data_IF_787022550898
#
_entry.id   IF_787022550898
#
_cell.length_a   1.000
_cell.length_b   1.000
_cell.length_c   1.000
_cell.angle_alpha   90.00
_cell.angle_beta   90.00
_cell.angle_gamma   90.00
#
_symmetry.space_group_name_H-M   'P 1'
#
loop_
_entity.id
_entity.type
_entity.pdbx_description
1 polymer ?
#
# COMPACT_ATOMS: atom_id res chain seq x y z
N UNK A 1 -4.79 20.48 3.95
CA UNK A 1 -3.62 19.32 3.61
C UNK A 1 -2.14 20.11 3.71
N UNK A 2 -1.48 19.60 4.80
CA UNK A 2 -0.01 20.22 4.60
C UNK A 2 0.98 20.30 3.20
N UNK A 3 1.36 21.48 3.20
CA UNK A 3 2.30 21.80 2.07
C UNK A 3 3.44 21.61 2.14
N UNK A 4 3.80 20.30 1.75
CA UNK A 4 5.45 20.11 1.98
C UNK A 4 6.25 21.23 1.60
N UNK A 5 5.92 21.54 0.64
CA UNK A 5 7.19 22.80 0.46
C UNK A 5 7.19 24.05 1.16
N UNK A 6 6.54 24.24 1.90
CA UNK A 6 6.32 25.05 3.60
C UNK A 6 6.59 24.68 4.52
N UNK A 7 6.54 23.04 4.99
CA UNK A 7 7.08 22.86 6.11
C UNK A 7 8.11 21.34 6.30
N UNK A 8 8.97 21.48 7.37
CA UNK A 8 10.01 20.50 7.16
C UNK A 8 9.44 19.29 7.81
N UNK A 9 10.44 17.99 7.28
CA UNK A 9 9.83 16.83 7.21
C UNK A 9 9.61 16.66 8.95
N UNK A 10 10.48 17.26 10.11
CA UNK A 10 9.47 16.61 11.38
C UNK A 10 7.99 17.50 11.54
N UNK A 11 7.79 18.41 11.15
CA UNK A 11 6.75 18.98 11.05
C UNK A 11 5.49 18.07 10.32
N UNK A 12 5.90 17.88 9.30
CA UNK A 12 4.84 16.69 8.65
C UNK A 12 4.56 16.10 9.26
N UNK A 13 5.51 14.94 9.87
CA UNK A 13 5.20 13.82 10.49
C UNK A 13 4.59 13.92 11.85
N UNK A 14 4.84 15.32 12.46
CA UNK A 14 4.21 15.60 13.22
C UNK A 14 2.62 15.98 13.41
N UNK A 15 1.95 16.18 11.94
CA UNK A 15 1.04 16.81 12.00
C UNK A 15 -0.08 16.02 10.70
N UNK A 16 0.80 14.90 10.25
CA UNK A 16 0.33 14.08 9.03
C UNK A 16 -0.64 13.34 9.42
N UNK A 17 -2.41 12.96 8.76
CA UNK A 17 -3.14 12.55 8.91
C UNK A 17 -4.24 13.16 10.32
N UNK A 18 -3.84 14.36 10.61
CA UNK A 18 -4.67 14.56 12.11
C UNK A 18 -5.44 15.89 11.17
N UNK A 19 -6.47 15.66 11.35
CA UNK A 19 -7.90 16.82 10.64
C UNK A 19 -8.88 16.88 12.20
N UNK A 20 -8.11 17.70 13.06
CA UNK A 20 -9.00 17.99 14.22
C UNK A 20 -10.08 18.68 14.11
N UNK A 21 -10.35 19.54 13.13
CA UNK A 21 -11.50 19.94 12.66
C UNK A 21 -12.68 19.11 12.80
N UNK A 22 -12.28 17.81 12.36
CA UNK A 22 -13.23 16.76 11.77
C UNK A 22 -13.83 16.05 13.29
N UNK A 23 -12.81 16.06 14.43
CA UNK A 23 -12.59 15.44 15.49
C UNK A 23 -13.20 16.54 16.67
N UNK A 24 -14.03 17.13 16.92
CA UNK A 24 -14.37 18.20 17.81
C UNK A 24 -13.24 19.28 18.61
N UNK A 25 -12.41 19.52 17.54
CA UNK A 25 -11.06 19.65 18.04
C UNK A 25 -9.58 19.02 18.91
N UNK A 26 -10.60 17.81 19.08
CA UNK A 26 -9.32 16.99 19.61
C UNK A 26 -7.81 16.41 18.11
N UNK A 27 -7.10 16.74 18.57
CA UNK A 27 -5.67 17.19 17.87
C UNK A 27 -5.56 15.51 17.33
N UNK A 28 -5.17 14.90 18.30
CA UNK A 28 -5.26 13.19 17.23
C UNK A 28 -7.00 12.50 17.03
N UNK A 29 -6.81 12.17 15.90
CA UNK A 29 -7.91 11.17 15.56
C UNK A 29 -8.63 10.30 16.54
N UNK A 30 -9.55 10.34 16.74
CA UNK A 30 -10.30 9.62 17.98
C UNK A 30 -9.88 7.81 17.64
N UNK A 31 -10.42 7.01 18.22
CA UNK A 31 -10.43 5.73 18.26
C UNK A 31 -11.96 5.39 17.54
N UNK A 32 -12.31 4.63 16.27
CA UNK A 32 -13.40 4.50 15.49
C UNK A 32 -13.23 2.92 15.64
N UNK A 33 -14.62 2.41 16.43
CA UNK A 33 -14.82 1.20 16.33
C UNK A 33 -16.22 0.21 15.91
N UNK A 34 -16.29 0.05 14.57
CA UNK A 34 -17.07 -0.60 14.35
C UNK A 34 -17.36 -1.25 12.88
N UNK A 35 -18.12 -1.75 12.51
CA UNK A 35 -18.64 -2.18 11.21
C UNK A 35 -19.27 -1.09 10.30
N UNK A 36 -20.85 -1.25 10.75
CA UNK A 36 -22.03 -1.03 10.12
C UNK A 36 -21.43 0.83 10.24
N UNK A 37 -21.82 1.34 9.59
CA UNK A 37 -22.17 2.95 9.22
C UNK A 37 -23.09 3.31 8.31
N UNK A 38 -24.08 4.42 9.01
CA UNK A 38 -25.54 4.33 8.72
C UNK A 38 -25.18 5.87 7.57
N UNK A 39 -26.11 5.77 6.30
CA UNK A 39 -25.86 7.12 5.77
C UNK A 39 -27.01 7.56 6.15
N UNK A 40 -26.95 8.57 6.04
CA UNK A 40 -28.04 9.65 5.99
C UNK A 40 -29.82 9.68 5.40
N UNK A 41 -29.65 9.07 3.97
CA UNK A 41 -30.28 8.66 3.37
C UNK A 41 -30.49 7.29 2.51
N UNK A 42 -31.62 6.98 2.12
CA UNK A 42 -31.29 5.68 1.31
C UNK A 42 -30.83 6.18 -0.41
N UNK A 43 -30.89 7.40 -0.83
CA UNK A 43 -30.19 7.19 -1.82
C UNK A 43 -28.77 7.93 -1.63
N UNK A 44 -28.00 7.79 -0.53
CA UNK A 44 -26.44 7.72 -0.13
C UNK A 44 -26.50 6.65 0.19
N UNK A 45 -27.06 5.40 0.57
CA UNK A 45 -26.58 4.26 0.88
C UNK A 45 -26.63 3.67 -0.40
N UNK A 46 -27.29 3.62 -1.23
CA UNK A 46 -27.79 2.79 -3.20
C UNK A 46 -26.27 3.54 -3.62
N UNK A 47 -26.04 4.54 -3.82
CA UNK A 47 -24.92 5.26 -4.87
C UNK A 47 -23.61 5.47 -3.83
N UNK A 48 -23.63 4.52 -2.76
CA UNK A 48 -22.36 4.58 -2.00
C UNK A 48 -21.93 5.55 -1.98
N UNK A 49 -22.23 7.37 -1.83
CA UNK A 49 -21.69 8.52 -1.84
C UNK A 49 -21.54 8.56 -0.43
N UNK A 50 -21.47 8.08 0.63
CA UNK A 50 -21.02 8.26 1.66
C UNK A 50 -19.23 7.91 2.18
N UNK A 51 -18.72 9.28 2.75
CA UNK A 51 -17.08 9.41 3.49
C UNK A 51 -16.49 7.66 3.59
N UNK A 52 -17.73 7.12 4.37
CA UNK A 52 -17.36 6.11 4.99
C UNK A 52 -18.55 5.05 4.92
N UNK A 53 -18.74 3.58 3.85
CA UNK A 53 -19.57 3.11 4.25
C UNK A 53 -19.93 1.13 4.66
N UNK A 54 -18.48 0.91 5.08
CA UNK A 54 -18.45 0.11 5.97
C UNK A 54 -16.93 0.20 6.60
N UNK A 55 -17.06 0.29 8.05
CA UNK A 55 -15.92 0.22 8.90
C UNK A 55 -14.64 0.02 8.74
N UNK A 56 -14.96 -1.52 8.26
CA UNK A 56 -13.28 -2.56 7.87
C UNK A 56 -13.51 -2.36 6.54
N UNK A 57 -14.17 -1.85 5.78
CA UNK A 57 -12.94 -0.51 4.41
C UNK A 57 -12.48 0.45 4.72
N UNK A 58 -13.08 1.54 5.22
CA UNK A 58 -12.26 2.47 5.75
C UNK A 58 -12.92 3.15 6.85
N UNK A 59 -12.60 3.87 7.77
CA UNK A 59 -12.79 4.41 8.68
C UNK A 59 -11.86 6.01 9.23
N UNK A 60 -11.86 6.60 10.01
CA UNK A 60 -11.35 7.77 10.00
C UNK A 60 -9.76 7.37 10.89
N UNK A 61 -9.63 6.05 11.80
CA UNK A 61 -8.09 5.81 12.35
C UNK A 61 -7.67 5.33 10.40
N UNK A 62 -7.93 4.66 10.00
CA UNK A 62 -7.57 4.06 8.56
C UNK A 62 -6.76 4.91 7.65
N UNK A 63 -8.02 5.87 7.45
CA UNK A 63 -7.72 7.06 6.78
C UNK A 63 -6.36 8.18 6.71
N UNK A 64 -6.38 8.18 8.37
CA UNK A 64 -5.36 9.04 8.94
C UNK A 64 -4.08 8.65 8.69
N UNK A 65 -4.32 7.15 9.44
CA UNK A 65 -2.46 6.59 9.22
C UNK A 65 -2.08 6.57 7.17
N UNK A 66 -3.35 6.41 6.26
CA UNK A 66 -3.00 6.10 5.20
C UNK A 66 -2.43 7.46 4.36
N UNK A 67 -3.25 8.89 5.11
CA UNK A 67 -2.75 10.08 4.35
C UNK A 67 -1.15 9.79 4.90
N UNK A 68 -0.72 10.06 6.55
CA UNK A 68 0.31 10.33 7.16
C UNK A 68 1.42 9.47 6.21
N UNK A 69 0.92 8.03 5.78
CA UNK A 69 2.09 7.52 5.35
C UNK A 69 2.29 8.19 3.83
N UNK A 70 1.09 8.24 3.22
CA UNK A 70 1.49 8.44 1.90
C UNK A 70 1.94 10.39 1.11
N UNK A 71 2.58 11.02 2.90
CA UNK A 71 2.79 12.38 3.23
C UNK A 71 4.10 11.75 3.16
N UNK A 72 4.73 10.92 4.16
CA UNK A 72 6.13 10.42 4.18
C UNK A 72 6.46 9.94 3.00
N UNK A 73 6.20 9.20 2.37
CA UNK A 73 6.49 8.59 1.13
C UNK A 73 5.90 9.31 -0.12
N UNK A 74 5.62 10.93 0.11
CA UNK A 74 5.33 11.51 -1.49
C UNK A 74 4.34 10.46 -2.71
N UNK A 75 3.93 9.81 -1.78
CA UNK A 75 2.92 9.21 -2.73
C UNK A 75 1.62 9.19 -2.85
N UNK A 76 1.24 8.60 -4.42
CA UNK A 76 -0.12 9.22 -4.96
C UNK A 76 -1.16 8.54 -3.49
N UNK A 77 -0.86 7.84 -3.17
CA UNK A 77 -2.32 6.82 -2.18
C UNK A 77 -1.28 6.03 -1.87
N UNK A 78 -1.91 5.75 -0.52
CA UNK A 78 -1.82 4.58 0.51
C UNK A 78 -2.97 3.71 0.62
N UNK A 79 -2.41 2.16 0.63
CA UNK A 79 -3.42 1.21 1.51
C UNK A 79 -3.07 0.26 2.51
N UNK A 80 -3.86 0.37 3.14
CA UNK A 80 -3.32 -0.75 4.46
C UNK A 80 -3.63 -1.54 4.35
N UNK A 81 -2.85 -3.21 4.89
CA UNK A 81 -3.13 -3.95 4.74
C UNK A 81 -2.85 -4.52 6.29
N UNK A 82 -3.19 -6.35 6.53
CA UNK A 82 -3.16 -6.48 7.72
C UNK A 82 -2.46 -7.28 8.26
N UNK A 83 -1.11 -7.23 6.98
CA UNK A 83 0.56 -7.46 7.45
C UNK A 83 1.41 -6.89 6.22
N UNK A 84 2.76 -7.05 6.63
CA UNK A 84 3.45 -6.70 5.36
C UNK A 84 3.89 -7.78 4.33
N UNK A 85 3.39 -8.90 4.89
CA UNK A 85 3.14 -10.15 3.45
C UNK A 85 2.10 -9.89 2.61
N UNK A 86 0.97 -9.56 3.13
CA UNK A 86 0.08 -9.42 2.54
C UNK A 86 0.20 -8.02 1.63
N UNK A 87 0.49 -6.98 2.08
CA UNK A 87 1.09 -5.80 1.31
C UNK A 87 2.30 -6.53 0.03
N UNK A 88 3.45 -6.93 0.30
CA UNK A 88 4.15 -7.52 -0.83
C UNK A 88 3.09 -8.21 -1.79
N UNK A 89 2.16 -8.87 -1.03
CA UNK A 89 1.57 -9.63 -2.38
C UNK A 89 0.73 -9.19 -2.79
N UNK A 90 -0.35 -8.45 -2.63
CA UNK A 90 -1.09 -7.11 -3.20
C UNK A 90 -0.33 -6.29 -4.40
N UNK A 91 0.89 -5.76 -3.96
CA UNK A 91 1.51 -5.29 -4.52
C UNK A 91 1.86 -5.79 -6.11
N UNK A 92 2.34 -7.11 -5.68
CA UNK A 92 2.58 -7.87 -6.92
C UNK A 92 1.64 -8.47 -8.03
N UNK A 93 0.52 -8.66 -7.28
CA UNK A 93 -0.76 -8.87 -7.98
C UNK A 93 -1.36 -7.73 -8.67
N UNK A 94 -1.18 -6.36 -8.40
CA UNK A 94 -1.97 -5.12 -9.28
C UNK A 94 -1.22 -5.39 -10.23
N UNK A 95 0.07 -6.01 -10.62
CA UNK A 95 0.93 -5.55 -11.72
C UNK A 95 0.94 -6.74 -13.19
N UNK A 96 1.16 -7.94 -11.82
CA UNK A 96 1.50 -9.75 -12.20
C UNK A 96 0.32 -10.19 -12.88
N UNK A 97 0.54 -10.65 -14.21
CA UNK A 97 -0.08 -11.60 -15.07
C UNK A 97 0.25 -12.76 -15.39
N UNK A 98 -0.41 -13.88 -15.87
CA UNK A 98 -0.35 -14.81 -16.27
C UNK A 98 1.12 -14.36 -17.62
N UNK A 99 1.97 -15.53 -17.26
CA UNK A 99 2.99 -15.64 -18.56
C UNK A 99 4.05 -14.06 -18.36
N UNK A 100 3.45 -13.36 -17.09
CA UNK A 100 4.88 -12.24 -16.93
C UNK A 100 6.16 -12.73 -16.14
N UNK A 101 6.79 -12.24 -16.41
CA UNK A 101 8.54 -12.33 -15.30
C UNK A 101 8.66 -11.52 -14.12
N UNK A 102 9.01 -11.66 -12.79
CA UNK A 102 8.81 -10.97 -12.60
C UNK A 102 10.59 -11.29 -11.81
N UNK A 103 11.40 -10.61 -11.75
CA UNK A 103 13.08 -10.39 -10.98
C UNK A 103 12.95 -9.84 -9.36
N UNK A 104 13.38 -10.68 -8.58
CA UNK A 104 13.91 -10.64 -7.22
C UNK A 104 15.17 -10.43 -6.99
N UNK A 105 15.55 -10.01 -5.82
CA UNK A 105 16.86 -9.83 -5.18
C UNK A 105 16.89 -11.01 -4.66
N UNK A 106 18.19 -11.75 -4.31
CA UNK A 106 18.65 -12.90 -4.04
C UNK A 106 18.43 -12.96 -2.40
N UNK A 107 18.52 -11.54 -1.92
CA UNK A 107 18.57 -11.51 -0.56
C UNK A 107 17.14 -11.05 0.38
N UNK A 108 15.93 -11.41 -0.59
CA UNK A 108 14.52 -10.77 -0.27
C UNK A 108 14.32 -11.84 1.25
N UNK A 109 13.49 -11.04 1.70
CA UNK A 109 12.87 -12.07 3.20
C UNK A 109 12.48 -13.00 2.38
N UNK A 110 12.59 -14.44 3.14
CA UNK A 110 12.25 -15.57 2.78
C UNK A 110 10.47 -16.03 2.45
N UNK A 111 9.41 -15.43 3.51
CA UNK A 111 8.54 -14.82 2.58
C UNK A 111 7.61 -15.04 1.29
N UNK A 112 8.82 -14.07 1.32
CA UNK A 112 8.80 -13.19 -0.50
C UNK A 112 8.94 -13.77 -1.17
N UNK A 113 10.29 -14.85 -1.30
CA UNK A 113 10.45 -16.02 -1.93
C UNK A 113 9.21 -17.05 -2.02
N UNK A 114 8.56 -17.26 -1.19
CA UNK A 114 7.13 -18.20 -0.90
C UNK A 114 6.26 -18.05 -1.89
N UNK A 115 5.90 -16.32 -1.82
CA UNK A 115 5.10 -15.84 -2.54
C UNK A 115 5.43 -15.90 -3.92
N UNK A 116 6.67 -15.92 -4.24
CA UNK A 116 6.75 -15.99 -5.54
C UNK A 116 7.11 -17.62 -6.14
N UNK A 117 7.30 -18.35 -5.34
CA UNK A 117 7.44 -19.78 -5.95
C UNK A 117 6.38 -20.38 -5.03
N UNK A 118 5.27 -20.32 -4.43
CA UNK A 118 4.71 -21.44 -4.54
C UNK A 118 3.12 -20.33 -4.65
N UNK A 119 3.05 -19.13 -4.85
CA UNK A 119 1.92 -18.68 -4.98
C UNK A 119 1.77 -17.65 -6.42
N UNK A 120 3.03 -17.31 -6.94
CA UNK A 120 2.53 -16.51 -8.24
C UNK A 120 3.28 -17.47 -9.16
N UNK A 121 4.01 -18.79 -8.78
CA UNK A 121 4.42 -19.73 -9.81
C UNK A 121 3.11 -20.15 -10.11
N UNK A 122 1.86 -20.27 -9.38
CA UNK A 122 1.03 -21.53 -9.69
C UNK A 122 -0.07 -20.24 -10.76
N UNK A 123 0.21 -19.35 -10.76
CA UNK A 123 -0.58 -18.03 -11.60
C UNK A 123 0.11 -18.44 -13.31
N UNK A 124 1.15 -18.61 -12.98
CA UNK A 124 1.80 -18.83 -14.52
C UNK A 124 2.99 -16.77 -14.45
N UNK A 125 2.97 -16.91 -13.46
CA UNK A 125 4.70 -15.76 -13.20
C UNK A 125 5.44 -16.69 -12.98
N UNK A 126 6.34 -16.24 -14.07
CA UNK A 126 7.87 -16.82 -14.13
C UNK A 126 8.81 -15.63 -13.02
N UNK A 127 9.43 -16.18 -11.82
CA UNK A 127 10.49 -15.63 -10.71
C UNK A 127 11.47 -15.97 -11.50
N UNK A 128 12.54 -14.98 -11.62
CA UNK A 128 14.06 -14.75 -12.05
C UNK A 128 15.09 -14.15 -10.68
N UNK A 129 15.94 -14.60 -10.19
CA UNK A 129 16.65 -13.77 -9.10
C UNK A 129 17.65 -12.93 -9.70
N UNK A 130 18.32 -12.34 -8.89
CA UNK A 130 19.85 -11.68 -9.09
C UNK A 130 20.52 -11.06 -7.89
N UNK A 131 21.46 -10.82 -8.05
CA UNK A 131 22.33 -10.44 -6.84
C UNK A 131 22.76 -9.10 -6.62
N UNK A 132 22.05 -8.28 -5.93
CA UNK A 132 22.05 -7.07 -5.85
C UNK A 132 23.43 -7.02 -5.54
N UNK A 133 24.45 -6.66 -5.66
CA UNK A 133 25.89 -6.58 -5.57
C UNK A 133 26.28 -6.52 -7.26
N UNK A 134 25.62 -7.45 -8.30
CA UNK A 134 25.88 -7.32 -9.74
C UNK A 134 24.37 -6.63 -10.25
N UNK A 135 24.89 -5.59 -10.48
CA UNK A 135 23.67 -5.12 -11.81
C UNK A 135 23.56 -5.43 -12.98
N UNK A 136 24.38 -6.02 -13.12
CA UNK A 136 24.68 -6.41 -14.77
C UNK A 136 24.25 -8.01 -15.23
N UNK A 137 24.10 -8.65 -13.86
CA UNK A 137 23.08 -9.83 -13.84
C UNK A 137 21.70 -9.00 -13.44
N UNK A 138 20.96 -8.37 -13.11
CA UNK A 138 19.91 -7.84 -13.31
C UNK A 138 19.66 -7.38 -14.65
N UNK A 139 20.37 -6.81 -15.50
CA UNK A 139 19.86 -6.14 -16.91
C UNK A 139 20.10 -7.14 -17.97
N UNK A 140 20.87 -8.24 -17.85
CA UNK A 140 21.22 -9.84 -18.69
C UNK A 140 19.81 -10.43 -18.32
N UNK A 141 18.73 -10.06 -17.30
CA UNK A 141 17.40 -11.31 -16.98
C UNK A 141 16.23 -10.22 -17.30
N UNK A 142 16.43 -8.77 -17.63
CA UNK A 142 15.71 -8.14 -18.16
C UNK A 142 14.93 -8.36 -19.86
N UNK A 143 13.31 -8.86 -20.07
CA UNK A 143 13.21 -9.60 -20.92
C UNK A 143 11.41 -8.24 -21.51
N UNK A 144 11.29 -8.87 -22.40
CA UNK A 144 9.73 -7.96 -23.04
C UNK A 144 8.92 -8.49 -21.83
N UNK A 145 8.65 -9.42 -21.22
CA UNK A 145 7.92 -10.22 -20.17
C UNK A 145 8.21 -9.51 -18.88
N UNK A 146 9.23 -8.86 -18.52
CA UNK A 146 9.34 -8.43 -17.38
C UNK A 146 8.64 -7.40 -16.89
N UNK A 147 7.78 -7.45 -16.23
CA UNK A 147 6.30 -6.28 -15.46
C UNK A 147 7.22 -5.74 -13.88
N UNK A 148 7.81 -6.59 -13.31
CA UNK A 148 8.44 -6.06 -12.12
C UNK A 148 9.59 -6.41 -11.52
N UNK A 149 10.66 -5.76 -11.16
CA UNK A 149 12.07 -5.88 -10.58
C UNK A 149 11.63 -5.47 -9.07
N UNK A 150 11.28 -6.74 -7.96
CA UNK A 150 11.26 -6.18 -6.27
C UNK A 150 12.73 -6.57 -5.85
N UNK A 151 12.91 -6.01 -5.08
CA UNK A 151 14.38 -5.58 -4.12
C UNK A 151 14.47 -5.22 -2.68
N UNK A 152 14.67 -5.64 -1.95
CA UNK A 152 14.77 -4.84 -0.72
C UNK A 152 16.64 -4.90 -0.05
N UNK A 153 16.37 -3.38 0.91
CA UNK A 153 17.80 -3.40 1.17
C UNK A 153 17.92 -3.44 2.31
#
# INVERSE_FOLDING_TARGET
MLDKKKYKESTIITHAGQESGEHFGFVNTPVYRGSTVLSETSRQFRERSSRYFYGSKSNPNTESLSEGIRLLENAEGCRITSSGRTAILLSLLSILRNGDQLILSDNVYGPTKQIAEKFLAKMGVKTLYFNPKDLDSLENKITKKTRAVFFES
#
